data_IF_496509134932
#
_entry.id   IF_496509134932
#
_cell.length_a   1.000
_cell.length_b   1.000
_cell.length_c   1.000
_cell.angle_alpha   90.00
_cell.angle_beta   90.00
_cell.angle_gamma   90.00
#
_symmetry.space_group_name_H-M   'P 1'
#
loop_
_entity.id
_entity.type
_entity.pdbx_description
1 polymer ?
#
# COMPACT_ATOMS: atom_id res chain seq x y z
N UNK A 1 1.02 -18.97 18.23
CA UNK A 1 0.42 -18.76 19.07
C UNK A 1 -0.17 -17.36 19.10
N UNK A 2 -1.31 -16.70 19.28
CA UNK A 2 -1.53 -15.63 19.76
C UNK A 2 -1.38 -15.19 21.38
N UNK A 3 -0.65 -14.97 21.58
CA UNK A 3 -0.12 -14.57 23.29
C UNK A 3 -1.38 -13.91 23.98
N UNK A 4 -2.43 -13.59 24.61
CA UNK A 4 -3.48 -13.45 25.70
C UNK A 4 -3.03 -12.41 26.17
N UNK A 5 -3.58 -10.79 25.73
CA UNK A 5 -3.03 -9.53 26.57
C UNK A 5 -3.99 -9.59 28.00
N UNK A 6 -3.00 -9.51 28.74
CA UNK A 6 -3.51 -9.56 30.17
C UNK A 6 -3.03 -8.29 31.24
N UNK A 7 -2.26 -7.57 30.41
CA UNK A 7 -1.50 -6.66 31.57
C UNK A 7 -2.19 -5.08 30.94
N UNK A 8 -2.65 -4.04 31.79
CA UNK A 8 -2.59 -2.90 31.15
C UNK A 8 -2.10 -1.86 32.19
N UNK A 9 -1.77 -0.81 31.17
CA UNK A 9 -1.02 0.25 30.92
C UNK A 9 -2.02 1.18 30.72
N UNK A 10 -1.20 2.05 31.91
CA UNK A 10 -2.45 3.20 31.93
C UNK A 10 -1.25 4.82 32.14
N UNK A 11 -1.91 5.52 30.65
CA UNK A 11 -0.71 6.57 30.48
C UNK A 11 -1.88 7.97 30.92
N UNK A 12 -0.90 8.69 31.44
CA UNK A 12 -0.97 10.86 31.61
C UNK A 12 -1.14 11.07 30.83
N UNK A 13 -1.94 12.15 29.73
CA UNK A 13 -2.13 13.10 28.95
C UNK A 13 -2.72 14.23 29.19
N UNK A 14 -2.07 14.91 28.30
CA UNK A 14 -3.08 16.08 27.93
C UNK A 14 -4.65 15.85 26.85
N UNK A 15 -4.75 16.69 26.65
CA UNK A 15 -6.73 16.64 26.12
C UNK A 15 -5.99 16.53 24.71
N UNK A 16 -4.78 17.21 24.30
CA UNK A 16 -4.55 17.78 23.11
C UNK A 16 -3.94 16.47 22.96
N UNK A 17 -2.88 16.04 23.25
CA UNK A 17 -2.11 14.86 22.90
C UNK A 17 -3.29 13.67 22.60
N UNK A 18 -3.68 13.51 23.59
CA UNK A 18 -4.80 12.13 23.44
C UNK A 18 -5.25 12.48 21.86
N UNK A 19 -5.85 13.28 21.24
CA UNK A 19 -6.54 13.59 20.51
C UNK A 19 -5.65 13.42 18.94
N UNK A 20 -4.47 13.67 19.63
CA UNK A 20 -3.60 13.70 18.36
C UNK A 20 -2.67 12.18 18.17
N UNK A 21 -2.78 11.41 19.34
CA UNK A 21 -2.27 9.98 19.17
C UNK A 21 -3.48 8.91 18.68
N UNK A 22 -4.78 9.47 18.85
CA UNK A 22 -5.91 9.07 17.98
C UNK A 22 -6.16 9.04 16.73
N UNK A 23 -5.67 10.51 16.18
CA UNK A 23 -5.54 10.70 14.80
C UNK A 23 -4.61 9.89 13.96
N UNK A 24 -3.17 9.96 14.79
CA UNK A 24 -1.36 9.39 14.43
C UNK A 24 -2.17 7.97 14.06
N UNK A 25 -2.95 7.39 15.07
CA UNK A 25 -3.26 5.42 15.25
C UNK A 25 -4.45 5.49 14.07
N UNK A 26 -5.47 6.46 13.68
CA UNK A 26 -6.14 6.01 12.61
C UNK A 26 -5.53 6.12 11.08
N UNK A 27 -4.15 7.18 10.93
CA UNK A 27 -3.97 7.34 9.99
C UNK A 27 -2.44 5.96 9.92
N UNK A 28 -2.26 5.26 10.31
CA UNK A 28 -1.44 4.64 10.79
C UNK A 28 -2.58 2.91 10.70
N UNK A 29 -3.89 3.31 11.16
CA UNK A 29 -4.58 2.01 11.18
C UNK A 29 -5.18 0.87 11.83
N UNK A 30 -4.47 1.67 12.95
CA UNK A 30 -4.15 0.73 13.96
C UNK A 30 -5.31 1.18 15.34
N UNK A 31 -5.54 0.58 16.50
CA UNK A 31 -6.43 0.78 17.16
C UNK A 31 -5.51 1.58 18.48
N UNK A 32 -5.43 2.88 18.78
CA UNK A 32 -4.38 3.23 20.28
C UNK A 32 -3.82 2.72 20.92
N UNK A 33 -4.40 1.59 21.24
CA UNK A 33 -3.47 0.48 22.55
C UNK A 33 -2.05 0.23 21.43
N UNK A 34 -2.58 -0.22 20.30
CA UNK A 34 -1.51 -1.26 19.17
C UNK A 34 -0.63 -0.06 18.77
N UNK A 35 -0.89 1.04 18.87
CA UNK A 35 0.12 2.22 17.82
C UNK A 35 0.46 2.40 19.16
N UNK A 36 0.50 2.70 20.01
CA UNK A 36 1.23 3.31 21.32
C UNK A 36 2.38 2.09 21.35
N UNK A 37 1.84 0.85 21.75
CA UNK A 37 2.82 -0.05 21.77
C UNK A 37 3.87 -0.58 20.35
N UNK A 38 3.18 -0.38 19.68
CA UNK A 38 4.10 -0.50 18.35
C UNK A 38 5.18 1.09 18.25
N UNK A 39 4.94 1.87 18.44
CA UNK A 39 5.92 3.35 18.85
C UNK A 39 6.77 3.17 19.41
N UNK A 40 6.69 2.72 21.21
CA UNK A 40 6.93 2.39 21.96
C UNK A 40 8.19 1.44 21.86
N UNK A 41 7.90 0.41 21.20
CA UNK A 41 8.70 -0.41 20.59
C UNK A 41 9.88 -0.16 19.01
N UNK A 42 9.67 1.08 18.77
CA UNK A 42 10.18 1.01 17.54
C UNK A 42 9.74 0.08 15.83
N UNK A 43 8.74 -0.25 16.25
CA UNK A 43 8.57 -1.59 15.46
C UNK A 43 7.77 -0.13 14.36
N UNK A 44 7.88 -0.23 12.80
CA UNK A 44 7.65 0.49 11.60
C UNK A 44 6.70 0.59 11.81
N UNK A 45 6.12 1.80 12.32
CA UNK A 45 4.22 1.90 11.75
C UNK A 45 4.24 2.91 10.13
N UNK A 46 4.13 1.66 9.61
CA UNK A 46 3.75 1.71 8.08
C UNK A 46 2.68 2.62 8.26
N UNK A 47 2.45 3.53 7.72
CA UNK A 47 0.79 4.63 6.88
C UNK A 47 0.23 3.75 6.70
N UNK A 48 -1.36 3.32 6.55
CA UNK A 48 -2.56 2.92 5.95
C UNK A 48 -1.83 3.73 4.83
N UNK A 49 -1.95 2.98 3.08
CA UNK A 49 -1.76 3.32 2.17
C UNK A 49 -3.38 3.96 1.91
N UNK A 50 -2.87 6.05 1.49
CA UNK A 50 -4.33 6.29 0.79
C UNK A 50 -4.99 5.60 -0.15
N UNK A 51 -6.45 5.78 0.04
CA UNK A 51 -7.28 5.46 -0.93
C UNK A 51 -6.27 5.72 -2.62
N UNK A 52 -6.04 6.18 -2.87
CA UNK A 52 -5.56 6.98 -3.76
C UNK A 52 -3.76 6.06 -4.08
N UNK A 53 -3.14 5.72 -2.98
CA UNK A 53 -2.03 5.12 -2.70
C UNK A 53 -2.33 3.48 -3.50
N UNK A 54 -3.21 3.42 -3.15
CA UNK A 54 -3.96 2.02 -3.27
C UNK A 54 -4.18 1.93 -4.68
N UNK A 55 -4.69 2.68 -4.99
CA UNK A 55 -5.14 2.91 -6.84
C UNK A 55 -4.22 2.71 -7.58
N UNK A 56 -3.01 3.69 -7.13
CA UNK A 56 -1.52 3.83 -7.78
C UNK A 56 -0.78 2.50 -7.74
N UNK A 57 -0.86 1.84 -6.47
CA UNK A 57 -0.67 0.27 -6.56
C UNK A 57 -0.94 -0.51 -7.22
N UNK A 58 -2.29 -0.81 -7.33
CA UNK A 58 -3.20 -1.85 -8.31
C UNK A 58 -2.73 -1.58 -9.66
N UNK A 59 -2.87 -0.34 -10.28
CA UNK A 59 -2.80 0.31 -11.54
C UNK A 59 -1.08 -0.39 -11.63
N UNK A 60 0.03 0.02 -11.05
CA UNK A 60 0.97 -0.59 -11.00
C UNK A 60 1.67 -2.26 -10.75
N UNK A 61 0.95 -2.79 -10.18
CA UNK A 61 1.08 -4.37 -10.35
C UNK A 61 -0.09 -4.35 -11.88
N UNK A 62 -0.66 -4.03 -12.40
CA UNK A 62 -1.31 -4.98 -13.38
C UNK A 62 -0.24 -4.37 -14.58
N UNK A 63 0.42 -3.23 -14.12
CA UNK A 63 1.58 -3.09 -15.44
C UNK A 63 3.03 -3.76 -15.77
N UNK A 64 3.10 -4.13 -14.48
CA UNK A 64 4.66 -5.20 -14.06
C UNK A 64 4.05 -6.81 -14.46
N UNK A 65 2.91 -7.04 -14.18
CA UNK A 65 2.17 -8.47 -14.92
C UNK A 65 1.78 -8.01 -16.67
N UNK A 66 1.99 -7.08 -17.28
CA UNK A 66 1.81 -6.70 -18.40
C UNK A 66 3.17 -6.80 -19.47
N UNK A 67 4.16 -6.33 -18.82
CA UNK A 67 5.40 -6.13 -18.71
C UNK A 67 6.22 -7.68 -18.92
N UNK A 68 5.63 -8.19 -17.50
CA UNK A 68 5.76 -9.72 -17.67
C UNK A 68 5.70 -10.48 -18.73
N UNK A 69 4.82 -10.86 -18.89
CA UNK A 69 3.51 -11.38 -20.30
C UNK A 69 4.56 -11.19 -21.34
N UNK A 70 4.52 -9.36 -21.39
CA UNK A 70 5.49 -9.23 -23.02
C UNK A 70 6.70 -9.95 -23.04
N UNK A 71 7.95 -9.96 -21.69
CA UNK A 71 8.93 -10.11 -21.98
C UNK A 71 9.15 -12.15 -21.65
N UNK A 72 7.97 -11.81 -21.53
CA UNK A 72 7.74 -13.84 -21.62
C UNK A 72 7.83 -14.26 -23.42
N UNK A 73 6.86 -13.61 -24.20
CA UNK A 73 6.84 -13.42 -25.36
C UNK A 73 7.89 -13.41 -26.02
N UNK A 74 8.58 -12.10 -25.76
CA UNK A 74 10.05 -11.80 -26.16
C UNK A 74 10.47 -13.35 -26.27
N UNK A 75 10.73 -13.78 -25.32
CA UNK A 75 11.81 -14.80 -25.00
C UNK A 75 11.59 -16.17 -25.48
N UNK A 76 10.17 -16.14 -26.01
CA UNK A 76 9.71 -17.50 -26.64
C UNK A 76 9.73 -17.06 -28.21
N UNK A 77 9.99 -16.09 -28.69
CA UNK A 77 10.37 -15.06 -29.97
C UNK A 77 8.85 -15.39 -30.65
N UNK A 78 7.61 -15.78 -29.56
CA UNK A 78 6.45 -15.57 -30.09
C UNK A 78 5.82 -14.40 -31.51
N UNK A 79 5.44 -14.96 -32.24
CA UNK A 79 4.31 -13.54 -33.11
C UNK A 79 3.89 -12.58 -32.29
N UNK A 80 3.34 -12.94 -31.48
CA UNK A 80 1.79 -12.01 -30.51
C UNK A 80 2.84 -11.08 -29.88
N UNK A 81 4.22 -10.86 -29.59
CA UNK A 81 5.19 -10.13 -28.75
C UNK A 81 4.76 -8.57 -29.21
N UNK A 82 4.46 -8.21 -30.36
CA UNK A 82 4.53 -6.91 -30.44
C UNK A 82 2.85 -6.57 -30.36
N UNK A 83 2.23 -7.20 -30.62
CA UNK A 83 0.59 -7.18 -30.36
C UNK A 83 0.17 -6.63 -28.91
N UNK A 84 0.84 -7.17 -28.28
CA UNK A 84 0.63 -7.67 -26.68
C UNK A 84 1.42 -6.16 -26.05
N UNK A 85 2.77 -5.84 -27.02
CA UNK A 85 3.30 -4.50 -26.29
C UNK A 85 2.87 -3.26 -26.61
N UNK A 86 2.02 -3.18 -27.97
CA UNK A 86 1.07 -2.30 -28.52
C UNK A 86 -0.21 -2.01 -27.36
N UNK A 87 -0.66 -2.92 -27.08
CA UNK A 87 -1.96 -3.22 -26.11
C UNK A 87 -1.36 -2.48 -25.02
N UNK A 88 -0.08 -3.11 -24.30
CA UNK A 88 0.42 -2.86 -23.11
C UNK A 88 0.96 -0.97 -23.36
N UNK A 89 0.85 -0.62 -24.19
CA UNK A 89 1.34 0.84 -24.22
C UNK A 89 0.34 1.46 -24.30
N UNK A 90 -1.20 0.94 -25.07
CA UNK A 90 -2.20 1.86 -25.14
C UNK A 90 -2.82 1.78 -24.08
N UNK A 91 -2.72 0.77 -23.10
CA UNK A 91 -3.49 1.15 -21.62
C UNK A 91 -2.77 1.95 -21.03
N UNK A 92 -1.23 2.08 -21.04
CA UNK A 92 -0.70 3.14 -20.00
C UNK A 92 -0.80 4.58 -20.29
N UNK A 93 -1.18 4.46 -22.06
CA UNK A 93 -1.44 5.97 -22.24
C UNK A 93 -3.02 6.35 -21.94
N UNK A 94 -4.00 5.58 -21.94
CA UNK A 94 -5.51 5.79 -21.67
C UNK A 94 -5.07 5.81 -19.97
N UNK A 95 -4.26 5.41 -19.51
CA UNK A 95 -4.46 5.53 -17.77
C UNK A 95 -4.09 6.75 -17.41
N UNK A 96 -2.55 7.40 -18.34
CA UNK A 96 -1.92 8.49 -18.62
C UNK A 96 -2.92 9.66 -18.17
N UNK A 97 -3.93 9.27 -19.72
CA UNK A 97 -4.95 10.36 -19.81
C UNK A 97 -5.73 10.63 -18.26
N UNK A 98 -6.16 10.24 -17.88
CA UNK A 98 -6.85 10.31 -16.69
C UNK A 98 -6.44 10.86 -15.87
N UNK A 99 -5.31 11.66 -15.92
CA UNK A 99 -4.46 12.34 -14.65
C UNK A 99 -4.17 13.75 -15.53
N UNK A 100 -4.65 13.94 -16.47
CA UNK A 100 -4.50 15.03 -17.36
C UNK A 100 -5.85 15.83 -17.48
#
# INVERSE_FOLDING_TARGET
MKQKRREVIILRTTLIDKKLLKVMAKDAGLSLSKYLIKAGLNKNLRSRLTEDELETYKSLVKFQNGLTSTGNLLKKKDPRFNQELHNLVDEIRVHLKNFQ
#
